data_IF_162099161327
#
_entry.id   IF_162099161327
#
_cell.length_a   1.000
_cell.length_b   1.000
_cell.length_c   1.000
_cell.angle_alpha   90.00
_cell.angle_beta   90.00
_cell.angle_gamma   90.00
#
_symmetry.space_group_name_H-M   'P 1'
#
loop_
_entity.id
_entity.type
_entity.pdbx_description
1 polymer ?
#
# COMPACT_ATOMS: atom_id res chain seq x y z
N UNK A 1 -7.45 -15.99 9.27
CA UNK A 1 -6.52 -16.34 8.58
C UNK A 1 -4.87 -16.92 8.74
N UNK A 2 -4.73 -18.06 9.54
CA UNK A 2 -3.36 -18.57 10.01
C UNK A 2 -2.51 -18.18 9.81
N UNK A 3 -2.39 -18.67 8.28
CA UNK A 3 -1.16 -18.67 7.60
C UNK A 3 -0.14 -17.45 7.35
N UNK A 4 -1.24 -16.32 7.28
CA UNK A 4 -0.77 -14.84 7.62
C UNK A 4 -0.25 -14.52 9.02
N UNK A 5 -0.76 -14.90 9.85
CA UNK A 5 -0.41 -14.60 11.38
C UNK A 5 0.94 -15.70 11.59
N UNK A 6 1.02 -16.93 11.34
CA UNK A 6 2.31 -17.61 11.08
C UNK A 6 3.52 -16.50 10.01
N UNK A 7 3.23 -15.87 9.01
CA UNK A 7 3.69 -15.74 8.30
C UNK A 7 4.38 -14.22 9.07
N UNK A 8 3.47 -13.81 9.77
CA UNK A 8 4.05 -12.67 10.24
C UNK A 8 4.96 -12.88 11.72
N UNK A 9 4.16 -14.09 12.79
CA UNK A 9 5.30 -14.15 13.39
C UNK A 9 6.63 -15.05 13.16
N UNK A 10 7.24 -15.33 12.00
CA UNK A 10 8.39 -16.00 11.29
C UNK A 10 8.86 -14.53 11.22
N UNK A 11 8.35 -13.51 10.38
CA UNK A 11 9.20 -12.55 10.23
C UNK A 11 9.66 -11.76 11.38
N UNK A 12 8.84 -11.33 12.52
CA UNK A 12 9.52 -10.71 13.78
C UNK A 12 10.80 -11.58 14.05
N UNK A 13 10.14 -12.84 14.30
CA UNK A 13 10.88 -13.60 15.41
C UNK A 13 12.30 -13.73 14.70
N UNK A 14 12.30 -13.83 12.72
CA UNK A 14 13.54 -13.47 12.23
C UNK A 14 14.54 -11.91 12.63
N UNK A 15 14.07 -10.67 13.04
CA UNK A 15 14.46 -9.78 13.85
C UNK A 15 14.86 -10.32 14.79
N UNK A 16 14.96 -11.20 15.84
CA UNK A 16 15.45 -11.72 16.90
C UNK A 16 17.29 -12.10 16.37
N UNK A 17 17.48 -12.14 14.75
CA UNK A 17 18.98 -12.39 14.37
C UNK A 17 19.04 -11.14 13.96
N UNK A 18 19.27 -10.09 14.13
CA UNK A 18 19.22 -8.87 13.37
C UNK A 18 19.04 -8.73 11.56
N UNK A 19 18.57 -9.36 11.46
CA UNK A 19 17.93 -9.39 9.88
C UNK A 19 16.20 -9.03 9.73
N UNK A 20 16.00 -7.83 9.16
CA UNK A 20 14.99 -7.96 8.66
C UNK A 20 14.35 -7.96 6.87
N UNK A 21 14.17 -8.96 6.96
CA UNK A 21 13.11 -9.70 5.71
C UNK A 21 12.39 -8.62 4.89
N UNK A 22 13.18 -8.57 3.51
CA UNK A 22 12.20 -6.97 2.92
C UNK A 22 10.80 -7.88 2.16
N UNK A 23 10.17 -7.65 3.45
CA UNK A 23 8.82 -8.48 2.33
C UNK A 23 7.73 -6.87 2.46
N UNK A 24 8.07 -6.16 1.08
CA UNK A 24 7.15 -5.18 0.95
C UNK A 24 5.77 -4.68 0.91
N UNK A 25 4.84 -5.81 1.50
CA UNK A 25 3.20 -5.87 2.29
C UNK A 25 3.74 -5.28 4.16
N UNK A 26 4.97 -6.28 4.29
CA UNK A 26 5.12 -6.10 5.54
C UNK A 26 5.83 -4.87 6.30
N UNK A 27 6.46 -3.94 5.54
CA UNK A 27 7.49 -3.16 5.58
C UNK A 27 6.64 -1.78 5.07
N UNK A 28 5.90 -1.66 4.48
CA UNK A 28 5.04 -0.71 3.72
C UNK A 28 4.63 -0.40 5.01
N UNK A 29 3.42 -1.32 5.62
CA UNK A 29 2.66 -1.36 6.34
C UNK A 29 3.29 -0.75 8.22
N UNK A 30 4.20 -1.44 8.33
CA UNK A 30 5.09 -1.55 9.48
C UNK A 30 5.63 -0.25 9.86
N UNK A 31 6.27 0.43 8.35
CA UNK A 31 7.27 1.59 8.32
C UNK A 31 5.80 2.68 8.56
N UNK A 32 4.88 2.43 8.10
CA UNK A 32 3.81 4.18 8.07
C UNK A 32 2.86 3.98 9.89
N UNK A 33 2.72 2.41 10.44
CA UNK A 33 2.61 2.58 11.66
C UNK A 33 3.62 2.54 12.62
N UNK A 34 4.87 2.72 12.46
CA UNK A 34 5.93 3.16 13.38
C UNK A 34 5.87 5.01 12.88
N UNK A 35 5.93 5.71 12.06
CA UNK A 35 5.61 6.91 11.53
C UNK A 35 4.40 7.25 12.22
N UNK A 36 3.59 6.46 12.23
CA UNK A 36 1.96 7.15 12.11
C UNK A 36 1.68 7.86 11.17
N UNK A 37 1.79 7.46 10.19
CA UNK A 37 1.76 8.32 8.84
C UNK A 37 0.35 7.87 8.41
N UNK A 38 0.11 8.43 7.72
CA UNK A 38 -1.55 8.05 6.93
C UNK A 38 -0.82 8.14 4.98
N UNK A 39 -1.60 7.30 4.46
CA UNK A 39 -1.21 6.90 3.31
C UNK A 39 -2.49 6.87 2.79
N UNK A 40 -2.20 7.72 1.26
CA UNK A 40 -3.69 7.26 0.27
C UNK A 40 -3.02 6.19 -0.44
N UNK A 41 -3.22 6.02 -2.02
CA UNK A 41 -2.68 4.46 -2.58
C UNK A 41 -1.61 4.19 -2.32
N UNK A 42 -1.26 3.36 -1.82
CA UNK A 42 0.09 2.64 -1.56
C UNK A 42 1.39 2.70 -3.24
N UNK A 43 0.95 2.09 -4.01
CA UNK A 43 1.72 2.48 -5.14
C UNK A 43 1.96 3.73 -5.93
N UNK A 44 0.86 4.86 -5.31
CA UNK A 44 0.90 6.38 -5.90
C UNK A 44 0.12 6.43 -6.96
N UNK A 45 -0.37 5.16 -7.75
CA UNK A 45 -1.02 5.86 -9.06
C UNK A 45 -2.41 6.40 -8.78
N UNK A 46 -2.41 7.55 -9.24
CA UNK A 46 -3.37 8.90 -9.77
C UNK A 46 -3.12 10.03 -8.26
N UNK A 47 -1.86 9.94 -8.25
CA UNK A 47 -2.20 10.99 -6.82
C UNK A 47 -0.02 10.87 -6.75
N UNK A 48 0.99 10.41 -6.61
CA UNK A 48 2.06 10.32 -6.31
C UNK A 48 3.01 9.95 -7.59
N UNK A 49 2.93 8.86 -8.75
CA UNK A 49 2.64 8.10 -9.57
C UNK A 49 2.02 8.34 -10.63
N UNK A 50 2.34 8.25 -11.49
CA UNK A 50 1.70 8.80 -12.75
C UNK A 50 2.85 8.00 -13.98
N UNK A 51 1.64 7.25 -15.27
CA UNK A 51 2.79 6.59 -16.27
C UNK A 51 2.11 7.63 -17.55
N UNK A 52 3.15 7.64 -18.49
CA UNK A 52 2.77 8.37 -20.08
C UNK A 52 2.96 7.49 -20.87
N UNK A 53 2.29 7.13 -21.82
CA UNK A 53 2.49 6.42 -22.67
C UNK A 53 2.65 6.62 -23.84
N UNK A 54 2.84 6.16 -25.28
CA UNK A 54 3.66 6.30 -26.19
C UNK A 54 3.12 7.71 -27.59
N UNK A 55 2.39 7.37 -27.15
CA UNK A 55 1.19 9.15 -27.79
C UNK A 55 1.40 10.36 -26.99
N UNK A 56 2.33 10.12 -25.71
CA UNK A 56 2.07 11.30 -25.18
C UNK A 56 0.96 11.71 -24.03
N UNK A 57 0.07 10.64 -24.09
CA UNK A 57 -1.03 10.79 -22.77
C UNK A 57 -0.28 10.00 -21.55
N UNK A 58 -1.13 11.18 -20.39
CA UNK A 58 -0.61 10.93 -19.15
C UNK A 58 -1.96 10.14 -18.62
N UNK A 59 -1.74 8.76 -17.93
CA UNK A 59 -2.57 7.85 -17.18
C UNK A 59 -2.26 7.95 -15.77
N UNK A 60 -3.03 7.58 -14.84
CA UNK A 60 -2.73 7.20 -13.51
C UNK A 60 -2.19 6.02 -13.50
N UNK A 61 -2.14 4.71 -14.02
CA UNK A 61 -1.39 3.87 -13.95
C UNK A 61 -1.63 3.07 -15.09
N UNK A 62 -0.05 2.16 -15.53
CA UNK A 62 0.10 1.97 -16.86
C UNK A 62 -0.69 0.28 -16.76
N UNK A 63 -1.40 0.24 -16.33
CA UNK A 63 -2.68 -1.26 -16.27
C UNK A 63 -3.86 -0.58 -17.29
N UNK A 64 -4.11 0.78 -16.79
CA UNK A 64 -5.28 0.89 -17.30
C UNK A 64 -4.97 2.32 -18.50
N UNK A 65 -3.88 2.17 -19.46
CA UNK A 65 -3.47 2.76 -20.38
C UNK A 65 -4.48 2.91 -21.54
N UNK A 66 -5.67 2.39 -21.72
CA UNK A 66 -7.06 2.34 -22.59
C UNK A 66 -8.29 2.50 -22.23
N UNK A 67 -8.23 3.09 -21.01
CA UNK A 67 -9.67 3.81 -19.89
C UNK A 67 -9.86 5.11 -19.70
N UNK A 68 -10.31 5.52 -20.50
CA UNK A 68 -10.68 7.13 -20.86
C UNK A 68 -10.42 8.08 -19.73
N UNK A 69 -11.38 7.08 -18.32
CA UNK A 69 -11.66 7.74 -17.30
C UNK A 69 -10.56 8.33 -16.49
N UNK A 70 -9.68 7.37 -16.84
CA UNK A 70 -7.98 7.26 -15.75
C UNK A 70 -6.84 8.16 -16.56
N UNK A 71 -7.58 8.99 -17.81
CA UNK A 71 -6.44 10.37 -17.93
C UNK A 71 -5.93 11.05 -17.09
N UNK A 72 -4.74 11.33 -17.27
CA UNK A 72 -4.82 12.15 -16.29
C UNK A 72 -4.25 13.50 -16.65
N UNK A 73 -3.47 13.76 -18.03
CA UNK A 73 -3.27 14.80 -18.63
C UNK A 73 -2.25 13.93 -20.11
N UNK A 74 -1.62 15.40 -20.52
CA UNK A 74 -0.77 14.66 -21.84
C UNK A 74 0.28 15.77 -21.48
N UNK A 75 1.53 15.74 -22.69
CA UNK A 75 3.01 16.47 -22.44
C UNK A 75 2.30 17.77 -22.30
N UNK A 76 1.06 18.36 -22.31
CA UNK A 76 1.14 20.06 -22.44
C UNK A 76 0.54 20.42 -21.07
N UNK A 77 -0.11 19.51 -20.11
CA UNK A 77 -0.13 19.59 -18.73
C UNK A 77 0.98 19.94 -17.99
N UNK A 78 0.49 21.12 -16.52
CA UNK A 78 1.53 21.14 -16.09
C UNK A 78 1.29 20.11 -15.06
N UNK A 79 2.67 19.60 -14.19
CA UNK A 79 2.26 18.30 -13.63
C UNK A 79 1.59 18.57 -12.01
N UNK A 80 1.54 19.89 -11.39
CA UNK A 80 0.31 20.28 -10.35
C UNK A 80 -0.86 20.06 -10.80
N UNK A 81 -1.21 20.27 -11.98
CA UNK A 81 -2.93 19.98 -12.41
C UNK A 81 -3.48 19.07 -12.84
N UNK A 82 -2.40 17.80 -13.26
CA UNK A 82 -2.89 16.37 -13.02
C UNK A 82 -4.00 16.02 -12.56
N UNK A 83 -4.49 15.18 -13.20
CA UNK A 83 -6.01 14.50 -12.77
C UNK A 83 -5.57 13.74 -10.98
N UNK A 84 -6.24 14.12 -9.99
CA UNK A 84 -5.77 12.99 -8.80
C UNK A 84 -7.20 12.38 -8.83
N UNK A 85 -6.56 10.60 -8.14
CA UNK A 85 -7.78 10.02 -8.17
C UNK A 85 -7.90 10.00 -6.47
N UNK A 86 -8.66 10.09 -5.89
CA UNK A 86 -9.52 9.84 -4.22
C UNK A 86 -9.50 8.00 -4.17
N UNK A 87 -9.07 8.02 -2.87
CA UNK A 87 -9.51 6.33 -2.67
C UNK A 87 -10.96 6.05 -2.75
N UNK A 88 -11.44 4.92 -3.13
CA UNK A 88 -12.30 4.64 -3.48
C UNK A 88 -13.73 4.99 -2.79
N UNK A 89 -14.69 5.06 -2.71
CA UNK A 89 -15.41 5.20 -1.98
C UNK A 89 -16.46 4.99 -0.67
N UNK A 90 -16.31 3.33 -1.00
CA UNK A 90 -16.29 2.02 -0.01
C UNK A 90 -15.53 2.05 1.21
N UNK A 91 -14.48 2.91 1.04
CA UNK A 91 -13.26 2.58 1.66
C UNK A 91 -13.21 4.08 2.77
N UNK A 92 -13.90 5.01 2.54
CA UNK A 92 -13.72 6.43 2.99
C UNK A 92 -14.27 6.24 4.53
N UNK A 93 -15.10 5.31 4.38
CA UNK A 93 -15.85 5.22 6.39
C UNK A 93 -14.75 3.41 6.60
N UNK A 94 -13.86 3.02 6.35
CA UNK A 94 -13.20 1.53 6.59
C UNK A 94 -12.27 2.05 7.60
N UNK A 95 -12.05 1.69 9.09
CA UNK A 95 -11.33 2.36 10.03
C UNK A 95 -9.37 1.87 9.86
N UNK A 96 -9.31 1.24 8.70
CA UNK A 96 -8.01 0.72 8.17
C UNK A 96 -7.72 1.82 6.96
N UNK A 97 -8.24 2.68 6.39
CA UNK A 97 -8.17 3.34 5.25
C UNK A 97 -7.17 4.21 5.59
N UNK A 98 -6.88 4.74 6.55
CA UNK A 98 -5.11 4.89 6.15
C UNK A 98 -4.00 4.57 6.27
N UNK A 99 -3.76 3.22 6.55
CA UNK A 99 -3.01 2.46 6.49
C UNK A 99 -3.07 1.10 4.79
N UNK A 100 -4.61 1.11 5.08
CA UNK A 100 -4.21 0.56 3.54
C UNK A 100 -4.54 1.40 2.46
N UNK A 101 -5.17 2.76 2.14
CA UNK A 101 -4.70 3.18 1.24
C UNK A 101 -5.95 3.03 -0.24
N UNK A 102 -6.72 1.98 0.28
CA UNK A 102 -7.96 1.35 -0.87
C UNK A 102 -7.98 0.47 -1.68
N UNK A 103 -6.38 -0.28 -1.41
CA UNK A 103 -5.70 -1.41 -2.59
C UNK A 103 -5.41 -0.56 -3.92
N UNK A 104 -5.50 -1.49 -4.76
CA UNK A 104 -5.09 -1.30 -6.13
C UNK A 104 -6.37 -0.22 -6.77
N UNK A 105 -6.14 0.85 -7.71
CA UNK A 105 -7.06 1.60 -7.97
C UNK A 105 -7.82 1.44 -8.84
N UNK A 106 -7.34 -0.06 -9.68
CA UNK A 106 -7.65 -0.38 -11.02
C UNK A 106 -8.97 -1.37 -10.20
N UNK A 107 -8.42 -2.10 -9.11
CA UNK A 107 -9.74 -2.79 -8.32
C UNK A 107 -10.75 -1.98 -7.93
N UNK A 108 -10.40 -1.13 -7.77
CA UNK A 108 -11.57 -0.27 -6.30
C UNK A 108 -12.38 0.67 -7.12
N UNK A 109 -12.03 0.80 -8.23
CA UNK A 109 -12.70 1.79 -9.33
C UNK A 109 -13.65 1.13 -10.34
N UNK A 110 -13.26 0.35 -11.15
CA UNK A 110 -14.07 -0.34 -12.24
C UNK A 110 -15.03 -1.27 -11.70
N UNK A 111 -14.45 -1.82 -10.25
CA UNK A 111 -15.79 -2.96 -9.52
C UNK A 111 -16.29 -4.09 -10.64
N UNK A 112 -15.10 -4.78 -10.88
CA UNK A 112 -15.27 -6.01 -11.93
C UNK A 112 -15.59 -7.61 -11.13
N UNK A 113 -15.10 -7.68 -10.05
CA UNK A 113 -15.73 -8.41 -8.88
C UNK A 113 -17.09 -8.25 -8.24
N UNK A 114 -17.69 -9.46 -8.06
CA UNK A 114 -18.54 -9.47 -7.08
C UNK A 114 -18.40 -8.52 -5.31
N UNK A 115 -19.28 -8.43 -4.84
CA UNK A 115 -18.79 -7.76 -3.75
C UNK A 115 -18.40 -8.77 -2.89
N UNK A 116 -19.14 -10.13 -2.40
CA UNK A 116 -18.56 -11.19 -1.57
C UNK A 116 -16.75 -11.40 -1.61
N UNK A 117 -16.45 -11.13 -3.19
CA UNK A 117 -14.84 -10.95 -3.08
C UNK A 117 -14.32 -10.46 -2.60
N UNK A 118 -14.66 -9.23 -2.91
CA UNK A 118 -14.56 -7.51 -2.38
C UNK A 118 -14.45 -7.74 -0.94
N UNK A 119 -15.26 -8.38 0.02
CA UNK A 119 -15.40 -8.10 1.43
C UNK A 119 -14.32 -9.49 1.32
N UNK A 120 -14.37 -10.74 1.39
CA UNK A 120 -13.19 -11.81 1.72
C UNK A 120 -11.75 -11.05 1.61
N UNK A 121 -11.21 -9.66 0.49
CA UNK A 121 -10.19 -9.95 0.24
C UNK A 121 -9.96 -8.58 1.40
N UNK A 122 -10.90 -7.90 1.71
CA UNK A 122 -10.74 -6.84 2.52
C UNK A 122 -10.67 -7.48 4.13
N UNK A 123 -11.30 -8.44 4.79
CA UNK A 123 -11.11 -8.91 5.65
C UNK A 123 -9.90 -9.71 5.86
N UNK A 124 -9.29 -10.35 4.60
CA UNK A 124 -7.87 -10.24 4.75
C UNK A 124 -7.00 -9.63 4.58
N UNK A 125 -6.74 -8.14 4.48
CA UNK A 125 -6.11 -7.32 4.61
C UNK A 125 -6.08 -6.76 5.85
N UNK A 126 -7.39 -6.50 6.18
CA UNK A 126 -7.26 -6.40 7.80
C UNK A 126 -6.34 -7.16 8.85
N UNK A 127 -7.22 -8.38 8.41
CA UNK A 127 -6.23 -9.23 9.50
C UNK A 127 -4.32 -9.45 9.22
N UNK A 128 -4.25 -9.14 7.86
CA UNK A 128 -2.67 -8.32 7.97
C UNK A 128 -2.53 -7.48 8.94
N UNK A 129 -3.16 -6.31 8.66
CA UNK A 129 -2.64 -4.99 9.28
C UNK A 129 -2.80 -5.43 10.87
N UNK A 130 -4.09 -6.32 11.40
CA UNK A 130 -4.08 -6.19 12.84
C UNK A 130 -2.73 -6.78 13.35
N UNK A 131 -2.65 -7.93 12.71
CA UNK A 131 -1.47 -9.03 13.40
C UNK A 131 0.16 -8.05 13.37
N UNK A 132 0.25 -7.15 12.42
CA UNK A 132 1.18 -6.03 12.10
C UNK A 132 1.04 -5.29 13.25
N UNK A 133 -0.08 -4.93 13.23
CA UNK A 133 0.11 -3.62 14.08
C UNK A 133 0.10 -4.33 15.73
N UNK A 134 -0.24 -5.51 16.12
CA UNK A 134 -0.43 -6.03 17.31
C UNK A 134 1.40 -6.20 17.59
N UNK A 135 2.24 -6.26 16.61
CA UNK A 135 3.43 -6.87 16.66
C UNK A 135 4.56 -5.19 17.20
N UNK A 136 3.99 -4.14 16.46
CA UNK A 136 4.75 -3.19 16.62
C UNK A 136 4.76 -3.30 17.52
N UNK A 137 4.58 -3.40 19.43
CA UNK A 137 5.30 -2.70 20.78
C UNK A 137 6.59 -3.64 20.68
N UNK A 138 6.53 -5.03 19.94
CA UNK A 138 8.08 -6.25 19.98
C UNK A 138 8.70 -5.29 19.29
N UNK A 139 8.48 -5.35 17.57
CA UNK A 139 9.72 -4.87 17.02
C UNK A 139 10.36 -3.06 17.07
N UNK A 140 9.00 -2.00 18.26
CA UNK A 140 9.76 -0.80 18.36
C UNK A 140 10.93 -1.17 20.16
N UNK A 141 10.38 -2.31 20.62
CA UNK A 141 11.56 -3.09 21.80
C UNK A 141 13.27 -3.55 21.12
N UNK A 142 12.84 -4.02 20.22
CA UNK A 142 14.04 -4.79 19.28
C UNK A 142 14.99 -3.70 18.42
N UNK A 143 14.07 -2.19 18.53
CA UNK A 143 14.92 -1.25 17.79
C UNK A 143 15.20 -0.40 18.61
N UNK A 144 14.82 -0.11 20.14
CA UNK A 144 15.30 0.12 21.13
C UNK A 144 16.52 -0.50 21.97
N UNK A 145 16.54 -1.85 21.89
CA UNK A 145 17.75 -2.43 21.68
C UNK A 145 19.05 -2.15 20.79
N UNK A 146 18.38 -2.16 19.89
CA UNK A 146 19.79 -1.57 18.79
C UNK A 146 19.99 -3.12 18.21
N UNK A 147 18.60 -3.80 18.14
CA UNK A 147 19.09 -5.38 17.61
C UNK A 147 18.91 -5.20 16.26
N UNK A 148 17.45 -4.43 15.59
CA UNK A 148 17.48 -3.57 14.57
C UNK A 148 17.04 -2.11 14.39
N UNK A 149 17.39 -1.82 13.17
CA UNK A 149 16.99 -0.22 13.12
C UNK A 149 15.93 0.41 12.17
N UNK A 150 15.35 1.18 12.69
CA UNK A 150 13.94 2.12 12.06
C UNK A 150 14.54 1.76 10.27
N UNK A 151 15.73 2.20 9.96
CA UNK A 151 15.47 2.13 8.71
C UNK A 151 15.67 1.18 7.93
N UNK A 152 15.32 0.11 8.79
CA UNK A 152 15.37 -1.35 8.15
C UNK A 152 13.95 -1.52 7.71
N UNK A 153 13.32 -0.39 8.25
CA UNK A 153 11.44 -0.25 7.42
C UNK A 153 11.56 0.67 6.15
N UNK A 154 12.78 1.37 6.24
CA UNK A 154 12.46 2.29 5.32
C UNK A 154 12.34 1.21 3.44
N UNK A 155 11.93 1.95 2.63
CA UNK A 155 11.58 1.36 0.91
C UNK A 155 11.12 2.65 0.37
N UNK A 156 11.77 2.54 -1.12
CA UNK A 156 11.25 3.67 -2.04
C UNK A 156 9.53 3.64 -1.86
N UNK A 157 9.27 4.69 -2.16
CA UNK A 157 7.65 5.03 -2.37
C UNK A 157 7.49 5.20 -4.18
N UNK A 158 6.30 4.79 -4.02
CA UNK A 158 5.77 5.04 -5.29
C UNK A 158 6.58 4.53 -6.57
N UNK A 159 6.97 3.84 -6.43
CA UNK A 159 7.50 3.05 -8.10
C UNK A 159 6.98 1.36 -8.03
N UNK A 160 5.97 0.95 -7.98
CA UNK A 160 4.54 0.23 -8.08
C UNK A 160 5.04 -0.82 -6.80
N UNK A 161 5.76 -1.51 -5.85
CA UNK A 161 5.40 -2.60 -5.53
C UNK A 161 3.63 -2.58 -4.58
N UNK A 162 3.14 -4.04 -4.86
CA UNK A 162 2.15 -3.97 -3.59
C UNK A 162 2.33 -4.31 -2.56
N UNK A 163 2.33 -3.07 -1.90
CA UNK A 163 2.03 -2.99 -0.34
C UNK A 163 0.57 -3.22 0.23
N UNK A 164 -0.57 -3.42 -0.27
CA UNK A 164 -1.46 -3.99 -0.20
C UNK A 164 -2.30 -5.13 -0.85
N UNK A 165 -1.80 -6.33 -0.66
CA UNK A 165 -1.86 -7.57 -1.76
C UNK A 165 -3.78 -7.36 -2.11
#
# INVERSE_FOLDING_TARGET
>A
NASITKLVDFWVKDMQNKRVLKLYPFIGIVDSLLKNEKSLLRCGAGHSGYAIRTDGKIVACPIMTWIEDFFSGDLNSNPEDLKVFPIAERCINCEVNHICGGRCLYWSHLRLWPEEGDQLICKTIKHLIYELKNKVPEIKELIQKGIISSKNFEYEKYFGPEIIP
#
